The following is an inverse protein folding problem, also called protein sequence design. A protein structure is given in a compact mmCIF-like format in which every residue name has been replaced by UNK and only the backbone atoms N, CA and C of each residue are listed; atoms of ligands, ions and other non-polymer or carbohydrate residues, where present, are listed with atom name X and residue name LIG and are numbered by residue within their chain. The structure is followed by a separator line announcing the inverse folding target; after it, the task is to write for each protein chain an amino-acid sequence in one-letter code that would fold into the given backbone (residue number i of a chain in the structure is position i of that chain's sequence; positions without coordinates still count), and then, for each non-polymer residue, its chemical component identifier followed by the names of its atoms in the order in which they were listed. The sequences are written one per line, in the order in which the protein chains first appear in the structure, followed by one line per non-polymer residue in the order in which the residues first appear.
data_IF_070075934287
#
_entry.id   IF_070075934287
#
_cell.length_a   1.000
_cell.length_b   1.000
_cell.length_c   1.000
_cell.angle_alpha   90.00
_cell.angle_beta   90.00
_cell.angle_gamma   90.00
#
_symmetry.space_group_name_H-M   'P 1'
#
loop_
_entity.id
_entity.type
_entity.pdbx_description
1 polymer ?
#
# COMPACT_ATOMS: atom_id res chain seq x y z
N UNK A 1 -11.77 -5.23 -12.71
CA UNK A 1 -10.69 -5.74 -12.86
C UNK A 1 -9.75 -6.34 -13.60
N UNK A 2 -9.01 -5.91 -13.40
CA UNK A 2 -7.26 -6.11 -14.92
C UNK A 2 -7.08 -7.75 -14.94
N UNK A 3 -7.28 -8.09 -16.17
CA UNK A 3 -6.97 -9.49 -16.83
C UNK A 3 -6.04 -10.03 -16.33
N UNK A 4 -5.64 -11.35 -16.69
CA UNK A 4 -4.18 -11.39 -16.29
C UNK A 4 -3.04 -10.92 -17.23
N UNK A 5 -3.54 -10.87 -18.24
CA UNK A 5 -2.47 -10.15 -20.03
C UNK A 5 -2.24 -9.03 -19.31
N UNK A 6 -3.34 -7.94 -18.78
CA UNK A 6 -2.72 -6.95 -17.94
C UNK A 6 -1.73 -6.73 -16.86
N UNK A 7 -1.93 -7.75 -16.25
CA UNK A 7 -1.31 -7.90 -14.57
C UNK A 7 0.33 -8.36 -14.99
N UNK A 8 -0.34 -8.98 -16.84
CA UNK A 8 1.70 -9.23 -16.71
C UNK A 8 2.17 -8.09 -17.53
N UNK A 9 1.32 -7.41 -18.49
CA UNK A 9 2.14 -6.77 -18.70
C UNK A 9 2.34 -5.24 -18.06
N UNK A 10 1.57 -4.84 -16.71
CA UNK A 10 2.24 -4.26 -15.85
C UNK A 10 3.06 -4.41 -15.04
N UNK A 11 3.55 -5.59 -14.70
CA UNK A 11 4.75 -6.29 -14.23
C UNK A 11 5.96 -5.96 -14.70
N UNK A 12 5.75 -6.43 -16.20
CA UNK A 12 7.13 -6.59 -17.14
C UNK A 12 7.72 -4.65 -17.03
N UNK A 13 6.54 -3.78 -16.69
CA UNK A 13 6.79 -2.47 -16.78
C UNK A 13 7.33 -2.38 -16.17
N UNK A 14 7.04 -2.65 -14.82
CA UNK A 14 7.38 -1.96 -13.47
C UNK A 14 9.06 -2.04 -13.21
N UNK A 15 9.38 -3.86 -13.75
CA UNK A 15 10.73 -4.58 -13.85
C UNK A 15 11.76 -3.18 -14.69
N UNK A 16 10.84 -2.99 -15.81
CA UNK A 16 12.26 -2.65 -16.61
C UNK A 16 12.30 -0.87 -16.51
N UNK A 17 11.03 0.14 -15.96
CA UNK A 17 11.37 1.31 -15.55
C UNK A 17 11.63 1.10 -14.69
N UNK A 18 11.19 0.61 -13.42
CA UNK A 18 11.79 1.15 -12.05
C UNK A 18 13.02 0.16 -11.11
N UNK A 19 12.85 -1.04 -11.83
CA UNK A 19 13.37 -2.16 -10.90
C UNK A 19 15.02 -2.64 -11.69
N UNK A 20 14.76 -2.43 -12.76
CA UNK A 20 16.13 -2.55 -13.79
C UNK A 20 17.20 -1.76 -13.65
N UNK A 21 18.40 -2.26 -12.97
CA UNK A 21 19.87 -1.32 -12.59
C UNK A 21 19.33 -1.14 -11.13
N UNK A 22 18.59 -1.37 -10.18
CA UNK A 22 18.51 -0.87 -8.94
C UNK A 22 18.94 -2.28 -8.15
N UNK A 23 17.78 -3.19 -8.47
CA UNK A 23 17.76 -4.31 -7.83
C UNK A 23 17.99 -5.44 -8.90
N UNK A 24 18.60 -6.81 -8.37
CA UNK A 24 18.87 -7.78 -9.30
C UNK A 24 17.71 -8.57 -9.25
N UNK A 25 17.53 -9.27 -10.93
CA UNK A 25 16.50 -9.71 -11.24
C UNK A 25 15.93 -10.77 -10.44
N UNK A 26 16.53 -11.69 -9.50
CA UNK A 26 15.87 -12.67 -8.32
C UNK A 26 15.14 -11.84 -7.28
N UNK A 27 15.40 -10.36 -6.85
CA UNK A 27 14.88 -9.65 -6.42
C UNK A 27 14.13 -9.07 -6.76
N UNK A 28 13.35 -8.66 -7.67
CA UNK A 28 12.38 -8.20 -7.99
C UNK A 28 10.76 -9.05 -7.76
N UNK A 29 10.51 -9.62 -7.32
CA UNK A 29 8.96 -10.56 -6.87
C UNK A 29 9.64 -10.16 -4.98
N UNK A 30 10.47 -9.60 -4.34
CA UNK A 30 10.45 -9.03 -3.05
C UNK A 30 9.91 -7.76 -3.09
N UNK A 31 10.36 -7.29 -4.19
CA UNK A 31 9.68 -5.56 -4.12
C UNK A 31 8.24 -5.66 -5.10
N UNK A 32 8.14 -6.53 -5.93
CA UNK A 32 6.10 -6.49 -6.53
C UNK A 32 5.40 -7.30 -5.54
N UNK A 33 5.24 -7.73 -4.89
CA UNK A 33 4.80 -9.02 -4.64
C UNK A 33 4.14 -8.37 -3.01
N UNK A 34 4.79 -7.33 -2.55
CA UNK A 34 4.21 -6.76 -0.96
C UNK A 34 3.51 -5.41 -2.05
N UNK A 35 4.26 -4.92 -2.88
CA UNK A 35 3.44 -3.46 -3.47
C UNK A 35 1.48 -3.95 -4.26
N UNK A 36 1.66 -5.26 -5.05
CA UNK A 36 0.12 -5.59 -5.49
C UNK A 36 -0.32 -6.06 -4.34
N UNK A 37 -0.07 -6.41 -2.83
CA UNK A 37 -0.78 -7.02 -1.92
C UNK A 37 -1.68 -5.26 -1.36
N UNK A 38 -0.43 -4.69 -1.12
CA UNK A 38 -1.01 -3.17 -0.30
C UNK A 38 -1.94 -2.42 -1.75
N UNK A 39 -1.73 -2.51 -3.31
CA UNK A 39 -3.05 -2.18 -4.07
C UNK A 39 -4.14 -2.70 -3.51
N UNK A 40 -3.99 -3.68 -3.63
CA UNK A 40 -5.47 -4.77 -3.28
C UNK A 40 -5.90 -4.32 -2.22
N UNK A 41 -5.25 -4.29 -0.78
CA UNK A 41 -5.66 -4.06 0.23
C UNK A 41 -6.29 -2.30 -0.20
N UNK A 42 -5.51 -1.74 -0.39
CA UNK A 42 -6.04 -0.25 -1.08
C UNK A 42 -7.24 -0.66 -1.86
N UNK A 43 -7.70 -0.98 -2.86
CA UNK A 43 -8.48 -1.30 -3.62
C UNK A 43 -9.84 -1.75 -2.39
N UNK A 44 -9.79 -2.30 -1.58
CA UNK A 44 -10.46 -3.33 -1.48
C UNK A 44 -11.43 -2.22 -0.23
N UNK A 45 -10.35 -1.08 0.47
CA UNK A 45 -10.85 -0.28 1.55
C UNK A 45 -11.28 1.18 1.23
N UNK A 46 -10.87 1.25 -0.13
CA UNK A 46 -10.97 2.62 -0.68
C UNK A 46 -12.15 3.12 -0.65
N UNK A 47 -13.80 2.35 -0.47
CA UNK A 47 -14.89 2.88 -0.46
C UNK A 47 -15.35 3.18 1.04
N UNK A 48 -14.43 2.81 2.00
CA UNK A 48 -14.77 2.88 3.51
C UNK A 48 -13.65 3.26 4.38
N UNK A 49 -12.67 3.95 3.04
CA UNK A 49 -11.33 4.80 3.60
C UNK A 49 -11.61 6.38 4.74
N UNK A 50 -12.46 6.46 4.06
CA UNK A 50 -13.04 8.17 4.90
C UNK A 50 -13.83 7.86 5.92
N UNK A 51 -14.43 6.93 5.90
CA UNK A 51 -15.75 6.22 7.07
C UNK A 51 -14.64 5.78 8.48
N UNK A 52 -13.49 5.38 8.08
CA UNK A 52 -12.31 4.26 8.63
C UNK A 52 -11.57 5.59 9.44
N UNK A 53 -10.92 6.51 8.52
CA UNK A 53 -9.97 7.44 9.21
C UNK A 53 -11.13 7.87 10.39
N UNK A 54 -12.58 8.88 9.80
CA UNK A 54 -13.25 9.31 11.04
C UNK A 54 -13.48 8.75 11.86
N UNK A 55 -13.82 7.26 12.39
CA UNK A 55 -13.82 6.16 13.58
C UNK A 55 -12.57 6.36 14.37
N UNK A 56 -11.46 6.29 13.40
CA UNK A 56 -10.44 5.88 14.32
C UNK A 56 -10.31 7.11 15.36
N UNK A 57 -10.41 8.27 14.72
CA UNK A 57 -9.84 9.18 15.14
C UNK A 57 -10.92 9.84 16.22
N UNK A 58 -12.07 9.43 16.20
CA UNK A 58 -13.34 9.67 17.23
C UNK A 58 -13.22 9.10 18.10
N UNK A 59 -12.19 7.31 18.39
CA UNK A 59 -12.76 6.30 19.37
C UNK A 59 -11.12 6.39 20.03
N UNK A 60 -10.15 6.65 19.20
CA UNK A 60 -8.52 6.07 20.08
C UNK A 60 -8.45 6.56 21.16
N UNK A 61 -9.09 7.64 21.40
CA UNK A 61 -8.63 8.11 22.76
C UNK A 61 -9.52 7.30 24.03
N UNK A 62 -10.18 6.81 23.83
CA UNK A 62 -11.22 6.12 24.62
C UNK A 62 -11.49 4.57 24.17
N UNK A 63 -11.54 3.90 23.88
CA UNK A 63 -11.74 2.09 23.49
C UNK A 63 -10.68 2.16 22.16
N UNK A 64 -10.22 0.84 21.89
CA UNK A 64 -9.69 0.60 20.94
C UNK A 64 -10.69 0.67 19.83
N UNK A 65 -10.39 1.16 18.83
CA UNK A 65 -11.77 1.11 17.67
C UNK A 65 -11.53 -0.02 16.87
N UNK A 66 -10.96 -0.89 16.77
CA UNK A 66 -10.76 -2.03 16.21
C UNK A 66 -12.05 -2.83 15.72
N UNK A 67 -12.39 -3.37 16.81
CA UNK A 67 -13.86 -3.85 16.45
C UNK A 67 -14.90 -3.15 15.93
N UNK A 68 -14.77 -2.04 16.12
CA UNK A 68 -16.79 -1.19 16.19
C UNK A 68 -15.81 -0.78 14.71
N UNK A 69 -14.56 -0.44 13.86
CA UNK A 69 -14.20 -0.45 12.51
C UNK A 69 -14.70 -1.19 11.90
N UNK A 70 -14.37 -2.57 12.37
CA UNK A 70 -14.84 -3.83 11.65
C UNK A 70 -16.17 -4.25 11.04
N UNK A 71 -17.02 -4.36 12.24
CA UNK A 71 -18.38 -4.25 12.70
C UNK A 71 -19.01 -3.12 11.81
N UNK A 72 -18.57 -1.99 11.26
CA UNK A 72 -19.62 -0.68 10.40
C UNK A 72 -19.46 -1.25 9.27
N UNK A 73 -18.02 -1.12 9.10
CA UNK A 73 -17.78 -1.12 7.42
C UNK A 73 -17.60 -2.43 6.96
N UNK A 74 -17.64 -3.66 7.61
CA UNK A 74 -17.98 -5.02 7.18
C UNK A 74 -16.74 -6.18 6.66
N UNK A 75 -15.66 -4.64 6.86
CA UNK A 75 -14.02 -5.21 6.43
C UNK A 75 -13.34 -5.83 7.44
N UNK A 76 -12.60 -6.86 7.13
CA UNK A 76 -11.89 -7.78 8.22
C UNK A 76 -10.52 -7.12 8.59
N UNK A 77 -9.98 -6.40 7.96
CA UNK A 77 -8.65 -5.58 7.95
C UNK A 77 -8.86 -3.69 7.15
N UNK A 78 -8.15 -2.93 7.76
CA UNK A 78 -8.55 -1.69 7.52
C UNK A 78 -6.84 -0.87 7.82
N UNK A 79 -6.95 0.50 7.50
CA UNK A 79 -6.16 1.26 7.63
C UNK A 79 -6.65 2.88 7.43
N UNK A 80 -6.01 2.91 8.64
CA UNK A 80 -7.00 4.36 9.32
C UNK A 80 -5.56 5.58 9.22
N UNK A 81 -4.22 5.35 8.57
CA UNK A 81 -3.66 6.79 7.94
C UNK A 81 -4.26 7.35 6.85
N UNK A 82 -4.22 8.55 7.45
CA UNK A 82 -4.73 9.82 6.09
C UNK A 82 -4.48 9.59 4.51
N UNK A 83 -3.22 8.34 4.92
CA UNK A 83 -2.46 8.22 3.53
C UNK A 83 -3.21 6.53 3.12
N UNK A 84 -2.79 5.78 1.68
CA UNK A 84 -2.37 5.10 0.67
C UNK A 84 -1.94 5.38 -0.34
N UNK A 85 -1.91 4.25 -1.16
CA UNK A 85 -1.08 4.89 -2.39
C UNK A 85 -1.11 5.75 -3.30
N UNK A 86 -2.52 5.81 -3.73
CA UNK A 86 -3.44 6.79 -4.37
C UNK A 86 -2.58 8.26 -3.44
N UNK A 87 -3.27 8.66 -2.14
CA UNK A 87 -2.73 9.64 -1.58
C UNK A 87 -1.85 10.52 -1.50
N UNK A 88 -0.60 9.22 -1.34
CA UNK A 88 1.00 9.25 -0.81
C UNK A 88 1.54 10.25 -2.16
N UNK A 89 0.76 10.08 -3.53
CA UNK A 89 1.67 10.92 -4.65
C UNK A 89 1.03 12.76 -4.53
N UNK A 90 0.48 12.85 -4.03
CA UNK A 90 0.13 14.34 -3.82
C UNK A 90 1.11 14.86 -2.74
N UNK A 91 2.17 14.29 -1.93
CA UNK A 91 3.35 14.79 -1.55
C UNK A 91 4.34 14.05 -1.77
N UNK A 92 4.94 14.12 -3.07
CA UNK A 92 5.94 13.44 -3.73
C UNK A 92 7.26 13.90 -2.76
N UNK A 93 7.34 14.39 -2.49
CA UNK A 93 8.93 14.83 -1.44
C UNK A 93 9.06 14.76 0.07
N UNK A 94 7.62 14.10 0.42
CA UNK A 94 7.18 13.76 1.96
C UNK A 94 6.94 12.18 2.21
N UNK A 95 7.43 11.21 1.15
CA UNK A 95 6.90 9.76 1.07
C UNK A 95 8.34 9.19 2.11
N UNK A 96 9.22 9.36 2.43
CA UNK A 96 10.18 9.53 3.82
C UNK A 96 9.26 9.31 4.62
N UNK A 97 8.31 10.33 5.46
CA UNK A 97 8.13 10.10 6.45
C UNK A 97 6.37 9.95 6.19
N UNK A 98 5.73 9.97 5.05
CA UNK A 98 4.17 9.84 4.54
C UNK A 98 4.34 8.56 4.26
N UNK A 99 5.22 7.05 3.77
CA UNK A 99 5.01 5.90 3.39
C UNK A 99 4.84 5.08 4.81
N UNK A 100 6.01 5.34 5.52
CA UNK A 100 5.37 4.47 6.88
C UNK A 100 4.60 4.86 7.64
N UNK A 101 3.90 6.46 7.75
CA UNK A 101 2.83 6.46 7.79
C UNK A 101 1.39 5.32 7.46
N UNK A 102 1.57 5.31 6.53
CA UNK A 102 0.94 4.21 5.88
C UNK A 102 0.86 3.17 6.23
N UNK A 103 1.95 2.48 6.12
CA UNK A 103 2.24 1.32 6.98
C UNK A 103 1.29 0.64 8.20
N UNK A 104 2.02 1.80 9.08
CA UNK A 104 1.57 1.77 10.19
C UNK A 104 0.56 1.84 10.66
N UNK A 105 -0.47 2.29 9.42
CA UNK A 105 -1.89 2.25 9.80
C UNK A 105 -2.83 1.17 9.93
N UNK A 106 -2.23 -0.17 9.26
CA UNK A 106 -2.87 -0.59 8.86
C UNK A 106 -3.55 -1.80 10.63
N UNK A 107 -4.19 -2.17 10.42
CA UNK A 107 -4.91 -3.15 11.35
C UNK A 107 -4.02 -4.31 11.84
N UNK A 108 -3.57 -4.44 12.81
CA UNK A 108 -2.31 -5.35 13.47
C UNK A 108 -2.40 -6.89 12.32
N UNK A 109 -3.69 -7.24 12.01
CA UNK A 109 -3.66 -8.53 11.47
C UNK A 109 -3.05 -8.55 9.92
N UNK A 110 -2.75 -6.98 9.08
CA UNK A 110 -2.30 -6.78 7.90
C UNK A 110 -0.88 -6.42 8.54
N UNK A 111 -0.33 -5.81 9.60
CA UNK A 111 0.91 -5.16 9.53
C UNK A 111 1.77 -6.67 9.96
N UNK A 112 1.32 -7.61 10.58
CA UNK A 112 2.00 -8.55 11.02
C UNK A 112 2.15 -9.39 9.61
N UNK A 113 1.30 -8.99 8.61
CA UNK A 113 1.54 -9.94 7.22
C UNK A 113 2.74 -9.18 6.98
N UNK A 114 2.71 -7.66 6.40
CA UNK A 114 3.64 -7.10 5.90
C UNK A 114 5.12 -6.57 6.93
N UNK A 115 5.08 -7.21 7.86
CA UNK A 115 6.23 -7.19 8.59
C UNK A 115 7.07 -8.51 8.06
N UNK A 116 6.41 -9.60 7.29
CA UNK A 116 7.01 -10.44 6.65
C UNK A 116 8.04 -10.64 5.59
N UNK A 117 7.82 -8.86 4.83
CA UNK A 117 7.99 -8.65 3.59
C UNK A 117 9.40 -8.09 4.00
N UNK A 118 9.61 -7.21 5.10
CA UNK A 118 10.45 -6.84 5.23
C UNK A 118 10.71 -5.49 4.08
N UNK A 119 10.05 -4.72 4.18
CA UNK A 119 9.45 -3.46 2.83
C UNK A 119 10.51 -2.25 3.71
N UNK A 120 11.11 -2.67 4.37
CA UNK A 120 11.94 -1.25 4.98
C UNK A 120 13.19 -1.16 3.90
N UNK A 121 13.77 -2.27 3.62
CA UNK A 121 15.36 -2.40 3.01
C UNK A 121 15.05 -2.06 1.46
N UNK A 122 14.01 -2.55 0.58
CA UNK A 122 13.54 -2.58 -1.04
C UNK A 122 13.45 -0.60 -1.05
N UNK A 123 12.60 -0.56 0.37
CA UNK A 123 11.60 1.05 0.07
C UNK A 123 13.12 1.98 0.27
N UNK A 124 13.97 2.01 1.24
CA UNK A 124 14.91 2.53 1.72
C UNK A 124 15.86 3.08 -0.05
N UNK A 125 16.23 1.51 -0.46
CA UNK A 125 16.91 1.59 -1.62
C UNK A 125 16.10 2.57 -2.91
N UNK A 126 14.94 2.39 -3.28
CA UNK A 126 13.83 3.13 -3.91
C UNK A 126 14.11 4.86 -3.62
N UNK A 127 13.67 5.12 -2.33
CA UNK A 127 13.59 6.35 -2.08
C UNK A 127 15.09 6.93 -2.35
N UNK A 128 16.69 6.85 -1.80
CA UNK A 128 17.58 6.78 -2.06
C UNK A 128 17.71 7.13 -3.68
N UNK A 129 17.15 6.67 -4.45
CA UNK A 129 17.40 6.82 -5.93
C UNK A 129 16.24 7.35 -6.46
N UNK A 130 15.40 7.88 -5.25
CA UNK A 130 14.57 8.96 -6.05
C UNK A 130 12.94 7.72 -6.80
N UNK A 131 13.23 6.16 -6.51
CA UNK A 131 11.98 5.86 -7.89
C UNK A 131 10.92 5.28 -6.82
N UNK A 132 10.28 5.76 -5.20
CA UNK A 132 9.73 5.16 -4.82
C UNK A 132 8.33 5.87 -5.29
N UNK A 133 8.32 6.81 -5.59
CA UNK A 133 7.12 8.19 -6.31
C UNK A 133 6.94 7.04 -7.17
N UNK A 134 7.79 6.41 -8.02
CA UNK A 134 7.22 6.11 -9.53
C UNK A 134 6.79 5.01 -9.28
N UNK A 135 7.22 4.08 -8.99
CA UNK A 135 6.53 2.60 -7.88
C UNK A 135 5.39 2.80 -7.70
N UNK A 136 4.72 3.75 -6.70
CA UNK A 136 3.56 3.75 -6.68
C UNK A 136 2.69 4.36 -7.78
N UNK A 137 3.26 5.05 -8.22
CA UNK A 137 2.67 5.69 -9.80
C UNK A 137 2.51 5.11 -10.29
N UNK A 138 3.09 4.17 -10.91
CA UNK A 138 2.35 2.65 -11.85
C UNK A 138 1.56 1.84 -10.73
N UNK A 139 2.02 1.53 -9.58
CA UNK A 139 0.95 0.52 -8.77
C UNK A 139 -0.70 1.47 -8.82
N UNK A 140 -0.81 2.52 -8.65
CA UNK A 140 -2.05 3.39 -8.62
C UNK A 140 -2.99 3.42 -9.83
N UNK A 141 -2.01 3.04 -11.44
CA UNK A 141 -2.79 2.74 -12.70
C UNK A 141 -3.35 1.27 -12.69
N UNK A 142 -3.03 0.35 -11.98
CA UNK A 142 -3.41 -0.88 -11.93
C UNK A 142 -4.47 -0.70 -11.05
N UNK A 143 -5.82 -1.52 -11.54
CA UNK A 143 -7.29 -1.72 -11.17
C UNK A 143 -7.35 -3.54 -10.13
N UNK A 144 -7.04 -3.11 -8.96
CA UNK A 144 -7.85 -4.56 -8.04
C UNK A 144 -8.88 -4.41 -7.34
N UNK A 145 -9.71 -3.34 -7.60
CA UNK A 145 -10.98 -3.21 -6.92
C UNK A 145 -11.97 -4.71 -7.10
N UNK A 146 -12.47 -5.13 -5.96
CA UNK A 146 -13.28 -6.49 -6.35
C UNK A 146 -14.70 -6.21 -7.20
N UNK A 147 -14.64 -7.15 -7.89
CA UNK A 147 -15.86 -7.30 -8.88
C UNK A 147 -17.25 -7.23 -8.00
#
# INVERSE_FOLDING_TARGET
MSNHNEISSFIWNVCDDVLRGLFKQHEYGDVILPFLVLRRLDCVIEPKKDEIIELYNELKEEVDPTPIIKKQTGLKFFNHSNYDLQRLKGDPNGLKVNFPNYISGFSQNVFEILENFQLEKPVEKLLKNNKLYLLIDKFTEIDLHPN
#
